data_IF_215311181592
#
_entry.id   IF_215311181592
#
_cell.length_a   1.000
_cell.length_b   1.000
_cell.length_c   1.000
_cell.angle_alpha   90.00
_cell.angle_beta   90.00
_cell.angle_gamma   90.00
#
_symmetry.space_group_name_H-M   'P 1'
#
loop_
_entity.id
_entity.type
_entity.pdbx_description
1 polymer ?
#
# COMPACT_ATOMS: atom_id res chain seq x y z
N UNK A 1 9.51 -14.26 -15.37
CA UNK A 1 9.02 -12.39 -15.65
C UNK A 1 9.30 -11.71 -17.13
N UNK A 2 8.78 -11.37 -17.79
CA UNK A 2 9.08 -11.82 -19.22
C UNK A 2 9.00 -9.76 -19.75
N UNK A 3 7.71 -9.30 -19.15
CA UNK A 3 7.87 -8.00 -19.25
C UNK A 3 6.91 -6.99 -18.07
N UNK A 4 7.42 -6.03 -17.22
CA UNK A 4 6.70 -4.75 -16.40
C UNK A 4 6.94 -3.71 -17.05
N UNK A 5 6.02 -3.18 -17.04
CA UNK A 5 6.39 -1.25 -17.86
C UNK A 5 6.53 -0.82 -15.97
N UNK A 6 8.03 -0.30 -15.94
CA UNK A 6 8.70 0.11 -15.22
C UNK A 6 7.44 1.74 -14.52
N UNK A 7 7.10 1.59 -12.87
CA UNK A 7 6.57 3.04 -12.47
C UNK A 7 6.53 2.86 -11.68
N UNK A 8 7.86 4.34 -11.01
CA UNK A 8 7.96 5.12 -9.77
C UNK A 8 8.07 5.04 -9.18
N UNK A 9 9.25 6.04 -8.10
CA UNK A 9 8.91 5.92 -6.71
C UNK A 9 8.75 4.49 -6.03
N UNK A 10 9.06 3.65 -5.27
CA UNK A 10 8.43 2.34 -4.38
C UNK A 10 8.02 3.30 -3.60
N UNK A 11 8.21 4.29 -2.50
CA UNK A 11 8.00 4.50 -1.36
C UNK A 11 6.93 5.56 -0.96
N UNK A 12 6.90 6.29 -2.16
CA UNK A 12 5.29 7.14 -2.25
C UNK A 12 4.06 6.38 -2.33
N UNK A 13 2.85 7.31 -1.37
CA UNK A 13 2.13 6.75 -1.86
C UNK A 13 1.51 6.80 -2.89
N UNK A 14 0.11 5.80 -3.22
CA UNK A 14 -0.70 5.93 -4.31
C UNK A 14 -1.41 6.96 -4.79
N UNK A 15 -1.78 7.61 -3.92
CA UNK A 15 -2.20 9.36 -4.15
C UNK A 15 -1.24 10.19 -4.48
N UNK A 16 -0.05 10.38 -4.42
CA UNK A 16 0.95 11.04 -5.20
C UNK A 16 1.24 10.80 -6.32
N UNK A 17 0.63 9.61 -6.63
CA UNK A 17 1.61 9.85 -7.98
C UNK A 17 0.89 9.56 -9.31
N UNK A 18 0.73 9.97 -10.80
CA UNK A 18 0.04 9.97 -11.48
C UNK A 18 0.40 8.09 -12.05
N UNK A 19 -1.31 7.88 -12.06
CA UNK A 19 -1.54 6.87 -12.43
C UNK A 19 -1.23 6.30 -13.83
N UNK A 20 -0.29 5.88 -14.76
CA UNK A 20 -0.82 5.33 -15.83
C UNK A 20 -0.56 4.14 -16.01
N UNK A 21 -1.45 3.31 -16.46
CA UNK A 21 -1.63 1.70 -16.47
C UNK A 21 -0.68 1.21 -16.57
N UNK A 22 -0.09 -0.06 -15.86
CA UNK A 22 1.03 -0.78 -15.94
C UNK A 22 -0.09 -2.21 -16.02
N UNK A 23 1.05 -3.05 -17.42
CA UNK A 23 1.01 -3.95 -17.99
C UNK A 23 1.96 -5.38 -17.38
N UNK A 24 1.74 -6.18 -16.62
CA UNK A 24 2.51 -7.55 -15.99
C UNK A 24 2.17 -9.00 -17.32
N UNK A 25 3.63 -9.17 -17.97
CA UNK A 25 3.27 -10.53 -18.62
C UNK A 25 3.81 -11.62 -17.83
N UNK A 26 3.31 -12.67 -17.45
CA UNK A 26 4.21 -13.78 -16.89
C UNK A 26 3.90 -15.25 -17.72
N UNK A 27 4.92 -15.94 -17.65
CA UNK A 27 4.91 -17.03 -18.41
C UNK A 27 4.62 -17.99 -16.98
N UNK A 28 3.64 -18.68 -17.41
CA UNK A 28 3.34 -19.67 -16.27
C UNK A 28 3.81 -21.23 -16.35
N UNK A 29 4.88 -21.69 -15.49
CA UNK A 29 4.99 -23.13 -15.85
C UNK A 29 4.48 -23.98 -15.18
N UNK A 30 3.53 -25.21 -16.20
CA UNK A 30 2.65 -26.12 -15.05
C UNK A 30 3.59 -27.22 -14.95
N UNK A 31 3.03 -28.02 -14.30
CA UNK A 31 3.62 -28.92 -13.74
C UNK A 31 3.54 -30.29 -14.59
N UNK A 32 4.69 -30.98 -14.55
CA UNK A 32 5.33 -32.21 -15.64
C UNK A 32 4.30 -33.15 -15.80
N UNK A 33 3.59 -33.34 -14.70
CA UNK A 33 1.98 -34.66 -14.77
C UNK A 33 1.18 -34.09 -15.05
N UNK A 34 0.75 -33.78 -16.27
CA UNK A 34 -0.35 -32.57 -17.13
C UNK A 34 -2.25 -33.49 -16.63
N UNK A 35 -1.94 -33.97 -15.67
CA UNK A 35 -3.54 -34.15 -15.30
C UNK A 35 -3.87 -33.95 -13.91
N UNK A 36 -3.06 -33.31 -13.13
CA UNK A 36 -3.14 -32.78 -11.92
C UNK A 36 -3.90 -31.11 -11.93
N UNK A 37 -4.78 -31.03 -11.08
CA UNK A 37 -5.07 -29.51 -11.06
C UNK A 37 -4.22 -28.69 -10.49
N UNK A 38 -3.77 -27.35 -10.81
CA UNK A 38 -2.83 -26.52 -10.96
C UNK A 38 -2.94 -24.90 -10.69
N UNK A 39 -2.16 -24.44 -9.81
CA UNK A 39 -2.21 -23.00 -9.37
C UNK A 39 -1.73 -22.19 -9.38
N UNK A 40 -1.50 -21.04 -9.92
CA UNK A 40 -0.34 -20.62 -10.08
C UNK A 40 -0.77 -18.66 -8.93
N UNK A 41 0.07 -18.55 -7.74
CA UNK A 41 0.23 -17.67 -7.01
C UNK A 41 0.94 -16.69 -7.80
N UNK A 42 0.36 -15.18 -7.62
CA UNK A 42 1.22 -14.22 -8.17
C UNK A 42 1.10 -13.45 -6.88
N UNK A 43 2.41 -13.13 -6.62
CA UNK A 43 2.48 -11.86 -5.50
C UNK A 43 2.40 -10.06 -6.03
N UNK A 44 1.26 -9.98 -5.39
CA UNK A 44 0.94 -8.07 -5.70
C UNK A 44 1.10 -7.82 -4.32
N UNK A 45 2.55 -6.41 -4.66
CA UNK A 45 2.04 -5.61 -3.52
C UNK A 45 1.22 -4.46 -3.78
N UNK A 46 0.50 -3.82 -3.01
CA UNK A 46 -0.37 -2.86 -2.82
C UNK A 46 0.21 -1.67 -2.12
N UNK A 47 0.33 -0.64 -3.02
CA UNK A 47 0.84 0.55 -2.06
C UNK A 47 -0.25 1.17 -1.04
N UNK A 48 0.54 2.11 -0.20
CA UNK A 48 -0.49 3.10 0.59
C UNK A 48 -1.49 3.89 0.11
N UNK A 49 -2.51 3.88 0.35
CA UNK A 49 -4.25 4.04 0.12
C UNK A 49 -4.23 4.99 0.64
N UNK A 50 -5.29 6.16 0.42
CA UNK A 50 -5.66 7.43 0.69
C UNK A 50 -6.75 6.84 2.17
N UNK A 51 -6.45 7.23 3.51
CA UNK A 51 -7.39 7.21 4.59
C UNK A 51 -8.78 7.31 4.22
N UNK A 52 -9.47 5.84 4.85
CA UNK A 52 -10.98 6.20 5.02
C UNK A 52 -11.63 6.45 6.07
N UNK A 53 -12.87 6.71 6.09
CA UNK A 53 -13.70 6.71 7.42
C UNK A 53 -14.40 5.91 8.19
N UNK A 54 -13.71 4.20 7.23
CA UNK A 54 -14.49 3.22 8.25
C UNK A 54 -12.93 2.10 8.83
N UNK A 55 -11.91 2.89 7.95
CA UNK A 55 -10.39 1.77 7.77
C UNK A 55 -10.67 1.11 7.20
N UNK A 56 -11.23 0.69 6.34
CA UNK A 56 -11.44 0.19 5.20
C UNK A 56 -11.49 0.87 3.94
N UNK A 57 -11.02 0.23 2.69
CA UNK A 57 -10.90 0.27 1.48
C UNK A 57 -11.25 -0.44 0.14
N UNK A 58 -12.57 -0.60 -0.43
CA UNK A 58 -12.44 -1.57 -1.35
C UNK A 58 -11.81 -1.04 -2.67
N UNK A 59 -10.99 -2.26 -2.92
CA UNK A 59 -10.12 -1.97 -4.32
C UNK A 59 -10.61 -2.96 -5.48
N UNK A 60 -10.74 -3.07 -6.53
CA UNK A 60 -10.90 -3.79 -7.49
C UNK A 60 -9.78 -4.02 -8.66
N UNK A 61 -9.39 -5.03 -8.63
CA UNK A 61 -7.96 -5.63 -9.63
C UNK A 61 -9.39 -6.23 -11.02
N UNK A 62 -9.08 -6.10 -11.83
CA UNK A 62 -9.22 -6.14 -13.09
C UNK A 62 -9.12 -8.10 -13.21
N UNK A 63 -9.92 -8.57 -13.71
CA UNK A 63 -9.29 -10.21 -13.74
C UNK A 63 -8.29 -10.59 -15.12
N UNK A 64 -7.11 -11.55 -14.43
CA UNK A 64 -6.16 -11.50 -15.50
C UNK A 64 -6.56 -12.09 -16.93
N UNK A 65 -6.12 -11.42 -17.78
CA UNK A 65 -6.11 -12.71 -19.47
C UNK A 65 -5.26 -13.82 -19.56
N UNK A 66 -5.68 -14.75 -19.50
CA UNK A 66 -4.95 -15.96 -19.67
C UNK A 66 -4.95 -16.79 -21.41
N UNK A 67 -4.00 -17.19 -21.72
CA UNK A 67 -3.94 -16.88 -23.13
C UNK A 67 -2.46 -17.49 -23.66
N UNK A 68 -2.54 -18.86 -24.57
CA UNK A 68 -1.47 -19.47 -24.97
C UNK A 68 -1.17 -18.81 -26.56
N UNK A 69 0.96 -18.71 -26.47
CA UNK A 69 1.09 -17.93 -27.76
C UNK A 69 1.68 -19.58 -28.49
N UNK A 70 1.17 -19.51 -29.75
CA UNK A 70 1.54 -20.57 -29.91
C UNK A 70 2.45 -19.94 -32.04
N UNK A 71 3.56 -20.60 -32.35
CA UNK A 71 3.62 -20.05 -33.41
C UNK A 71 2.71 -20.82 -34.14
N UNK A 72 2.56 -19.75 -35.82
CA UNK A 72 1.22 -20.28 -36.66
C UNK A 72 2.10 -21.07 -37.44
N UNK A 73 1.69 -22.34 -37.84
CA UNK A 73 2.30 -23.43 -39.03
C UNK A 73 2.57 -22.24 -40.54
N UNK A 74 3.56 -22.75 -41.20
CA UNK A 74 3.71 -22.18 -42.58
C UNK A 74 2.03 -21.67 -43.47
N UNK A 75 1.35 -22.61 -42.96
CA UNK A 75 0.05 -22.03 -44.12
C UNK A 75 -1.17 -21.12 -43.77
N UNK A 76 -0.84 -20.42 -42.77
CA UNK A 76 -1.78 -19.01 -42.15
C UNK A 76 -0.87 -18.20 -43.54
N UNK A 77 -1.79 -17.62 -44.48
CA UNK A 77 -0.95 -16.57 -45.39
C UNK A 77 -1.51 -14.91 -44.42
N UNK A 78 -1.26 -15.23 -43.10
CA UNK A 78 -2.17 -13.47 -42.05
C UNK A 78 -0.71 -13.73 -41.40
N UNK A 79 -0.25 -12.49 -41.53
CA UNK A 79 0.56 -12.04 -40.74
C UNK A 79 0.13 -11.34 -39.05
N UNK A 80 -1.38 -11.18 -38.89
CA UNK A 80 -2.04 -10.65 -38.18
C UNK A 80 -3.22 -11.28 -38.39
N UNK A 81 -4.23 -12.41 -37.17
CA UNK A 81 -5.27 -12.43 -37.07
C UNK A 81 -6.59 -11.70 -36.77
N UNK A 82 -7.55 -11.71 -37.78
CA UNK A 82 -8.46 -10.42 -37.71
C UNK A 82 -9.44 -10.86 -36.59
N UNK A 83 -9.59 -11.84 -35.73
CA UNK A 83 -9.90 -11.85 -34.85
C UNK A 83 -9.80 -11.74 -33.71
N UNK A 84 -8.08 -11.27 -33.67
CA UNK A 84 -7.78 -10.69 -32.06
C UNK A 84 -8.15 -9.56 -31.95
N UNK A 85 -7.84 -8.95 -31.18
CA UNK A 85 -7.91 -7.88 -30.35
C UNK A 85 -6.75 -7.06 -30.77
N UNK A 86 -6.68 -6.30 -31.20
CA UNK A 86 -5.36 -5.28 -31.74
C UNK A 86 -5.08 -4.49 -30.54
N UNK A 87 -3.72 -4.11 -30.45
CA UNK A 87 -3.24 -2.90 -29.59
C UNK A 87 -3.57 -3.74 -28.12
N UNK A 88 -3.48 -4.35 -27.79
CA UNK A 88 -3.43 -4.98 -26.09
C UNK A 88 -1.99 -4.30 -25.08
N UNK A 89 -0.91 -4.46 -26.03
CA UNK A 89 0.49 -3.78 -25.75
C UNK A 89 1.43 -5.18 -25.63
N UNK A 90 0.53 -6.61 -25.33
CA UNK A 90 2.13 -7.16 -25.12
C UNK A 90 2.15 -8.20 -26.15
N UNK A 91 1.50 -7.75 -27.28
CA UNK A 91 1.22 -8.61 -28.53
C UNK A 91 2.80 -8.02 -29.48
N UNK A 92 2.99 -7.02 -29.08
CA UNK A 92 4.91 -6.62 -29.54
C UNK A 92 5.62 -7.24 -29.19
N UNK A 93 5.48 -7.97 -27.84
CA UNK A 93 6.26 -8.89 -27.39
C UNK A 93 6.56 -10.34 -28.04
N UNK A 94 5.59 -10.48 -28.95
CA UNK A 94 6.19 -11.66 -30.13
C UNK A 94 6.36 -11.84 -31.14
N UNK A 95 6.62 -12.51 -32.17
CA UNK A 95 7.27 -12.91 -33.57
C UNK A 95 5.93 -12.34 -34.57
N UNK A 96 6.41 -11.87 -35.59
CA UNK A 96 5.29 -11.89 -36.94
C UNK A 96 4.90 -13.27 -36.44
N UNK A 97 3.67 -13.74 -36.85
CA UNK A 97 3.26 -15.34 -37.14
C UNK A 97 3.07 -15.56 -35.38
N UNK A 98 2.09 -15.08 -34.22
CA UNK A 98 2.28 -15.63 -33.50
C UNK A 98 0.61 -15.70 -33.30
N UNK A 99 -0.11 -16.76 -33.39
CA UNK A 99 -1.57 -17.01 -32.74
C UNK A 99 -1.92 -17.39 -31.31
N UNK A 100 -2.78 -16.44 -30.71
CA UNK A 100 -3.10 -16.30 -28.95
C UNK A 100 -4.40 -17.24 -29.26
N UNK A 101 -4.38 -18.11 -27.96
CA UNK A 101 -5.57 -18.92 -27.51
C UNK A 101 -5.98 -18.13 -26.12
N UNK A 102 -7.03 -17.08 -26.06
CA UNK A 102 -7.96 -16.64 -24.99
C UNK A 102 -8.33 -17.94 -23.94
N UNK A 103 -8.19 -17.39 -22.83
CA UNK A 103 -9.05 -17.95 -21.54
C UNK A 103 -10.18 -17.07 -21.52
N UNK A 104 -11.97 -17.00 -21.73
CA UNK A 104 -12.79 -16.12 -21.57
C UNK A 104 -12.58 -16.91 -19.42
N UNK A 105 -12.63 -15.88 -18.46
CA UNK A 105 -13.06 -15.58 -17.36
C UNK A 105 -14.27 -15.69 -16.67
N UNK A 106 -14.85 -16.92 -15.78
CA UNK A 106 -15.76 -16.61 -15.70
C UNK A 106 -16.36 -16.09 -14.45
N UNK A 107 -17.57 -15.03 -14.69
CA UNK A 107 -17.59 -14.11 -13.75
C UNK A 107 -17.89 -14.85 -12.17
N UNK A 108 -17.15 -14.49 -11.06
CA UNK A 108 -16.89 -15.39 -10.25
C UNK A 108 -18.63 -15.29 -9.07
N UNK A 109 -19.35 -15.83 -9.31
CA UNK A 109 -20.37 -15.94 -8.69
C UNK A 109 -20.08 -17.11 -7.56
N UNK A 110 -19.50 -17.80 -8.07
CA UNK A 110 -19.20 -19.21 -7.23
C UNK A 110 -17.73 -19.50 -6.88
N UNK A 111 -16.63 -19.16 -7.38
CA UNK A 111 -15.08 -19.64 -7.59
C UNK A 111 -14.64 -18.98 -6.30
N UNK A 112 -14.60 -17.92 -5.87
CA UNK A 112 -14.06 -17.59 -4.88
C UNK A 112 -15.02 -17.49 -3.29
N UNK A 113 -14.41 -18.46 -2.21
CA UNK A 113 -15.01 -18.24 -0.88
C UNK A 113 -15.21 -17.04 -0.14
N UNK A 114 -14.94 -15.71 -0.91
CA UNK A 114 -14.36 -14.59 -0.49
C UNK A 114 -15.50 -14.18 -0.94
N UNK A 115 -16.55 -13.14 0.03
CA UNK A 115 -18.20 -12.69 -0.18
C UNK A 115 -18.25 -12.07 -1.33
N UNK A 116 -18.02 -11.97 -2.42
CA UNK A 116 -18.66 -11.18 -3.44
C UNK A 116 -19.51 -9.79 -2.79
N UNK A 117 -18.85 -8.87 -3.14
CA UNK A 117 -19.42 -7.33 -2.11
C UNK A 117 -20.65 -7.01 -3.28
N UNK A 118 -22.14 -7.15 -2.40
CA UNK A 118 -22.97 -6.52 -2.99
C UNK A 118 -24.03 -7.24 -4.25
N UNK A 119 -24.95 -7.03 -4.22
CA UNK A 119 -26.18 -7.72 -5.26
C UNK A 119 -25.90 -6.76 -6.59
N UNK A 120 -24.96 -5.59 -6.84
CA UNK A 120 -24.64 -5.18 -8.23
C UNK A 120 -23.21 -5.65 -8.83
N UNK A 121 -22.71 -6.42 -8.49
CA UNK A 121 -21.55 -6.94 -9.21
C UNK A 121 -21.90 -8.14 -9.97
N UNK A 122 -22.96 -8.43 -10.68
CA UNK A 122 -23.54 -9.66 -11.25
C UNK A 122 -22.85 -9.47 -12.61
N UNK A 123 -21.59 -9.81 -13.03
CA UNK A 123 -21.32 -10.38 -14.38
C UNK A 123 -19.98 -9.25 -14.94
N UNK A 124 -19.27 -8.74 -13.64
CA UNK A 124 -18.34 -8.25 -13.97
C UNK A 124 -17.19 -8.61 -13.51
N UNK A 125 -16.01 -8.59 -14.56
CA UNK A 125 -14.75 -9.56 -14.30
C UNK A 125 -13.96 -8.32 -13.34
N UNK A 126 -14.24 -8.40 -12.34
CA UNK A 126 -13.17 -7.94 -11.18
C UNK A 126 -13.39 -8.05 -10.03
N UNK A 127 -12.21 -8.54 -9.31
CA UNK A 127 -11.70 -8.98 -7.95
C UNK A 127 -11.63 -7.93 -7.02
N UNK A 128 -12.50 -8.14 -6.29
CA UNK A 128 -12.79 -6.96 -5.25
C UNK A 128 -12.21 -7.37 -3.65
N UNK A 129 -11.44 -6.68 -3.73
CA UNK A 129 -10.27 -6.78 -2.14
C UNK A 129 -10.51 -6.05 -1.58
N UNK A 130 -10.87 -6.16 -0.21
CA UNK A 130 -10.85 -4.78 1.21
C UNK A 130 -9.78 -5.21 1.88
N UNK A 131 -9.22 -3.72 1.68
CA UNK A 131 -7.46 -3.08 2.41
C UNK A 131 -7.58 -2.19 3.31
N UNK A 132 -7.49 -3.12 4.32
CA UNK A 132 -7.50 -1.91 5.82
C UNK A 132 -6.54 -0.76 5.28
N UNK A 133 -6.91 0.46 5.74
CA UNK A 133 -6.43 1.86 5.53
C UNK A 133 -6.55 2.71 7.23
N UNK A 134 -6.29 3.85 6.75
CA UNK A 134 -5.96 4.84 8.37
C UNK A 134 -6.99 5.32 8.80
N UNK A 135 -7.74 4.66 9.84
CA UNK A 135 -9.32 5.28 10.18
C UNK A 135 -8.84 6.72 10.57
N UNK A 136 -9.89 7.58 9.59
CA UNK A 136 -9.75 9.01 10.23
C UNK A 136 -10.22 9.79 11.04
N UNK A 137 -11.24 9.17 11.68
CA UNK A 137 -11.94 9.09 12.86
C UNK A 137 -11.13 8.70 13.89
N UNK A 138 -10.52 7.78 13.73
CA UNK A 138 -9.56 7.22 15.48
C UNK A 138 -8.67 8.16 15.36
N UNK A 139 -7.79 9.04 14.28
CA UNK A 139 -6.15 9.18 14.16
C UNK A 139 -7.10 10.88 14.88
N UNK A 140 -7.76 11.26 15.25
CA UNK A 140 -8.04 12.13 15.95
C UNK A 140 -7.92 11.91 17.16
N UNK A 141 -8.69 10.93 18.09
CA UNK A 141 -8.28 10.82 19.54
C UNK A 141 -6.75 10.62 19.45
N UNK A 142 -6.14 10.03 18.70
CA UNK A 142 -4.47 9.66 18.79
C UNK A 142 -4.05 11.06 18.87
N UNK A 143 -4.00 11.93 17.62
CA UNK A 143 -4.13 13.13 17.79
C UNK A 143 -3.93 14.05 19.67
N UNK A 144 -5.11 13.96 19.86
CA UNK A 144 -5.49 15.12 21.15
C UNK A 144 -4.84 14.40 22.30
N UNK A 145 -4.89 13.14 22.43
CA UNK A 145 -4.05 12.00 23.36
C UNK A 145 -2.66 12.54 23.37
N UNK A 146 -2.32 12.29 22.56
CA UNK A 146 -0.57 12.34 22.48
C UNK A 146 -0.16 13.63 22.39
N UNK A 147 -1.33 14.81 22.16
CA UNK A 147 -0.83 16.49 23.07
C UNK A 147 -1.36 17.04 24.12
N UNK A 148 -2.28 16.13 24.61
CA UNK A 148 -2.57 16.05 26.04
C UNK A 148 -1.27 15.63 27.00
N UNK A 149 -0.82 14.65 26.70
CA UNK A 149 0.53 13.87 27.33
C UNK A 149 1.69 14.92 27.20
N UNK A 150 2.05 15.07 25.94
CA UNK A 150 3.00 16.14 25.85
C UNK A 150 3.00 17.42 26.43
N UNK A 151 1.95 18.01 26.75
CA UNK A 151 0.91 19.31 27.39
C UNK A 151 1.69 19.23 29.14
N UNK A 152 0.86 18.14 29.21
CA UNK A 152 1.34 17.16 30.66
C UNK A 152 2.52 17.33 31.05
N UNK A 153 3.48 16.84 30.41
CA UNK A 153 4.95 16.48 30.32
C UNK A 153 5.60 17.83 30.69
N UNK A 154 5.10 18.83 29.90
CA UNK A 154 6.02 20.43 29.46
C UNK A 154 5.19 20.60 30.98
N UNK A 155 4.03 21.10 31.35
CA UNK A 155 3.79 21.66 32.67
C UNK A 155 4.27 20.84 33.79
N UNK A 156 4.85 19.68 33.71
CA UNK A 156 5.35 18.94 35.00
C UNK A 156 6.78 19.75 35.14
N UNK A 157 7.40 19.67 34.02
CA UNK A 157 8.58 20.16 33.49
C UNK A 157 8.75 21.85 33.88
N UNK A 158 7.95 22.41 33.72
CA UNK A 158 7.68 23.84 34.20
C UNK A 158 7.58 23.74 35.83
N UNK A 159 6.53 23.34 35.92
CA UNK A 159 6.10 23.09 37.78
C UNK A 159 7.73 22.41 38.66
N UNK A 160 8.59 21.61 38.06
CA UNK A 160 10.17 21.22 38.34
C UNK A 160 10.80 22.70 39.03
N UNK A 161 10.98 23.32 37.77
CA UNK A 161 11.72 24.09 36.94
C UNK A 161 11.33 26.09 38.67
N UNK A 162 9.88 25.71 38.12
CA UNK A 162 9.38 26.42 39.61
C UNK A 162 9.60 26.21 40.84
N UNK A 163 9.48 25.54 40.97
CA UNK A 163 9.76 24.64 42.06
C UNK A 163 11.41 25.30 42.75
N UNK A 164 12.41 25.00 42.50
CA UNK A 164 13.96 25.10 41.98
C UNK A 164 13.79 26.96 42.13
N UNK A 165 13.04 27.51 41.20
CA UNK A 165 13.11 29.05 41.69
C UNK A 165 12.82 29.42 42.47
N UNK A 166 11.61 29.32 43.08
CA UNK A 166 11.29 29.77 44.16
C UNK A 166 12.30 29.06 45.80
N UNK A 167 13.34 28.19 45.44
CA UNK A 167 13.81 27.83 46.64
C UNK A 167 15.30 28.40 46.54
N UNK A 168 15.69 28.79 45.41
CA UNK A 168 16.81 29.35 44.87
C UNK A 168 16.68 30.81 45.04
N UNK A 169 15.47 31.54 44.98
CA UNK A 169 15.27 32.95 44.92
C UNK A 169 15.31 33.95 46.11
N UNK A 170 15.47 32.65 47.32
CA UNK A 170 15.44 33.63 48.49
C UNK A 170 16.51 33.28 49.55
N UNK A 171 17.83 33.21 49.07
CA UNK A 171 19.22 33.40 49.05
C UNK A 171 19.85 34.77 48.96
N UNK A 172 19.40 35.91 49.79
CA UNK A 172 20.02 36.86 49.70
C UNK A 172 21.63 36.32 50.74
N UNK A 173 21.86 36.51 50.02
CA UNK A 173 23.83 36.74 50.63
C UNK A 173 23.77 37.58 51.75
N UNK A 174 23.89 37.10 52.84
CA UNK A 174 23.85 38.29 54.22
C UNK A 174 25.54 37.72 54.28
N UNK A 175 26.11 38.34 53.32
CA UNK A 175 27.43 38.34 54.29
C UNK A 175 27.30 39.64 55.33
N UNK A 176 27.33 39.38 56.92
CA UNK A 176 27.83 40.37 57.83
C UNK A 176 29.17 40.08 58.00
N UNK A 177 29.79 40.97 57.71
CA UNK A 177 31.06 40.83 58.00
C UNK A 177 31.14 41.06 59.89
N UNK A 178 32.71 40.75 59.93
CA UNK A 178 33.62 41.18 60.81
C UNK A 178 33.13 42.14 61.85
N UNK A 179 33.04 41.73 63.61
CA UNK A 179 33.47 42.31 64.63
C UNK A 179 34.30 41.44 65.31
N UNK A 180 35.48 41.52 65.87
CA UNK A 180 36.46 41.48 66.22
C UNK A 180 36.33 42.56 68.02
N UNK A 181 35.91 41.15 68.76
CA UNK A 181 35.92 41.42 70.40
C UNK A 181 37.45 41.67 71.00
N UNK A 182 37.50 42.38 71.75
CA UNK A 182 38.84 43.22 72.29
C UNK A 182 38.76 42.06 73.21
N UNK A 183 39.71 41.21 74.01
CA UNK A 183 40.33 41.01 75.22
C UNK A 183 40.32 41.98 76.15
N UNK A 184 39.61 42.21 77.19
CA UNK A 184 39.87 42.48 78.33
C UNK A 184 41.21 42.17 79.45
N UNK A 185 42.03 43.01 80.07
CA UNK A 185 43.05 42.36 80.96
C UNK A 185 42.57 42.10 82.41
#
# INVERSE_FOLDING_TARGET
MHYISPGVDLEAPAYTLPLWGSSLLLELAPPPSGNVEWTAEVPLHLRYLAPSKSGLQEVHIPTPVLFWACTADEGSKFTVNPFERVDLGYEGLFGPRTMFYHLDPEPALEASGIPAGGEKDVGRLVNALQVPVLDSQKSAYVELGTAAVVVAGFVWVCWCLWRVWRVAGYRRTKERGVVGEKKRQ
#
